data_IF_793446866988
#
_entry.id   IF_793446866988
#
_cell.length_a   1.000
_cell.length_b   1.000
_cell.length_c   1.000
_cell.angle_alpha   90.00
_cell.angle_beta   90.00
_cell.angle_gamma   90.00
#
_symmetry.space_group_name_H-M   'P 1'
#
loop_
_entity.id
_entity.type
_entity.pdbx_description
1 polymer ?
#
# COMPACT_ATOMS: atom_id res chain seq x y z
N UNK A 1 -4.62 -27.36 5.21
CA UNK A 1 -5.25 -26.25 5.97
C UNK A 1 -6.25 -25.80 5.64
N UNK A 2 -6.70 -24.85 6.97
CA UNK A 2 -8.24 -24.31 7.12
C UNK A 2 -7.87 -23.08 6.95
N UNK A 3 -8.61 -22.38 5.89
CA UNK A 3 -8.84 -20.67 5.45
C UNK A 3 -8.73 -20.28 6.75
N UNK A 4 -7.98 -19.36 7.31
CA UNK A 4 -7.75 -18.80 8.66
C UNK A 4 -6.92 -17.06 8.33
N UNK A 5 -6.82 -16.32 9.27
CA UNK A 5 -5.76 -15.53 9.01
C UNK A 5 -4.97 -15.33 9.56
N UNK A 6 -4.34 -16.31 10.74
CA UNK A 6 -3.13 -17.06 10.77
C UNK A 6 -2.36 -17.92 9.88
N UNK A 7 -3.26 -18.49 9.24
CA UNK A 7 -2.55 -19.10 7.61
C UNK A 7 -2.02 -17.89 6.93
N UNK A 8 -2.88 -17.25 6.53
CA UNK A 8 -2.67 -16.18 6.06
C UNK A 8 -1.82 -15.45 5.84
N UNK A 9 -1.61 -15.28 7.26
CA UNK A 9 -0.26 -14.42 7.88
C UNK A 9 1.22 -15.09 7.57
N UNK A 10 1.03 -17.01 7.85
CA UNK A 10 1.95 -17.21 7.48
C UNK A 10 2.24 -17.45 5.70
N UNK A 11 1.14 -17.46 5.23
CA UNK A 11 1.17 -17.32 3.89
C UNK A 11 1.97 -15.92 2.93
N UNK A 12 1.74 -15.15 3.45
CA UNK A 12 1.96 -13.72 3.20
C UNK A 12 3.51 -13.52 3.92
N UNK A 13 3.56 -13.89 5.00
CA UNK A 13 5.25 -13.72 5.12
C UNK A 13 5.92 -14.48 4.71
N UNK A 14 6.07 -15.77 4.44
CA UNK A 14 6.48 -16.48 3.07
C UNK A 14 6.35 -16.03 1.79
N UNK A 15 5.59 -15.48 1.00
CA UNK A 15 5.38 -14.26 0.13
C UNK A 15 6.41 -13.29 -0.17
N UNK A 16 7.06 -12.55 1.32
CA UNK A 16 7.12 -11.29 1.52
C UNK A 16 9.11 -11.93 1.05
N UNK A 17 9.16 -13.35 1.89
CA UNK A 17 10.32 -13.41 2.01
C UNK A 17 10.91 -14.29 0.80
N UNK A 18 10.14 -14.40 -0.37
CA UNK A 18 10.37 -14.97 -1.83
C UNK A 18 10.32 -14.13 -2.75
N UNK A 19 10.08 -12.76 -2.48
CA UNK A 19 10.42 -11.57 -3.31
C UNK A 19 11.81 -11.35 -3.32
N UNK A 20 12.22 -10.78 -4.35
CA UNK A 20 13.84 -10.61 -4.58
C UNK A 20 14.61 -9.25 -3.66
N UNK A 21 15.50 -8.71 -3.08
CA UNK A 21 15.61 -7.44 -2.12
C UNK A 21 16.07 -6.63 -3.64
N UNK A 22 14.93 -5.69 -3.74
CA UNK A 22 15.81 -5.03 -4.05
C UNK A 22 17.13 -4.21 -4.03
N UNK A 23 18.19 -4.32 -4.44
CA UNK A 23 19.85 -4.25 -4.15
C UNK A 23 19.39 -2.69 -4.12
N UNK A 24 19.59 -1.92 -3.20
CA UNK A 24 19.84 -0.65 -2.92
C UNK A 24 21.37 -0.23 -3.89
N UNK A 25 21.02 0.66 -4.86
CA UNK A 25 22.53 1.00 -5.17
C UNK A 25 22.94 2.02 -4.69
N UNK A 26 24.10 1.55 -4.06
CA UNK A 26 25.03 2.33 -3.02
C UNK A 26 25.84 3.53 -3.79
N UNK A 27 24.33 4.68 -3.18
CA UNK A 27 24.64 6.05 -3.44
C UNK A 27 26.64 6.02 -3.63
N UNK A 28 27.09 6.67 -5.03
CA UNK A 28 28.78 6.73 -5.06
C UNK A 28 28.79 8.01 -4.74
N UNK A 29 29.43 8.40 -3.26
CA UNK A 29 30.22 9.17 -2.77
C UNK A 29 31.62 9.38 -3.99
N UNK A 30 31.20 9.73 -4.74
CA UNK A 30 32.58 10.49 -5.54
C UNK A 30 33.15 11.73 -4.69
N UNK A 31 34.02 10.92 -4.05
CA UNK A 31 35.27 11.07 -2.97
C UNK A 31 36.57 10.98 -3.94
N UNK A 32 37.27 12.04 -4.74
CA UNK A 32 38.07 12.04 -5.63
C UNK A 32 39.80 12.23 -5.04
N UNK A 33 40.74 11.28 -4.83
CA UNK A 33 42.16 11.54 -5.85
C UNK A 33 43.39 11.03 -5.27
N UNK A 34 43.72 10.19 -6.55
CA UNK A 34 44.93 10.28 -6.97
C UNK A 34 45.89 8.98 -5.88
N UNK A 35 47.06 8.70 -6.66
CA UNK A 35 48.51 7.79 -6.65
C UNK A 35 48.77 6.78 -6.19
N UNK A 36 49.38 5.43 -6.24
CA UNK A 36 50.33 5.68 -7.91
C UNK A 36 51.13 4.50 -7.63
N UNK A 37 51.05 3.91 -8.94
CA UNK A 37 52.32 3.32 -9.68
C UNK A 37 52.98 1.15 -8.95
N UNK A 38 52.96 0.28 -9.60
CA UNK A 38 53.38 0.23 -10.67
C UNK A 38 53.96 -1.51 -10.57
N UNK A 39 53.73 -1.96 -12.49
CA UNK A 39 54.38 -3.12 -13.03
C UNK A 39 53.34 -4.68 -12.31
N UNK A 40 53.72 -5.70 -13.75
CA UNK A 40 54.35 -5.45 -14.71
C UNK A 40 53.56 -7.14 -15.72
N UNK A 41 53.96 -6.99 -16.60
CA UNK A 41 53.74 -7.95 -18.17
C UNK A 41 53.90 -9.39 -17.76
N UNK A 42 53.60 -10.23 -18.00
CA UNK A 42 53.46 -11.35 -19.02
C UNK A 42 52.43 -12.01 -20.15
N UNK A 43 52.09 -12.46 -20.85
CA UNK A 43 51.18 -13.15 -21.91
C UNK A 43 51.34 -14.57 -21.92
N UNK A 44 50.76 -14.77 -22.77
CA UNK A 44 49.73 -14.75 -22.94
C UNK A 44 48.70 -15.87 -22.89
N UNK A 45 47.29 -16.54 -23.35
CA UNK A 45 46.62 -16.65 -24.81
C UNK A 45 45.36 -16.84 -24.53
N UNK A 46 44.95 -17.04 -26.08
CA UNK A 46 43.54 -17.11 -26.98
C UNK A 46 43.14 -18.39 -26.21
N UNK A 47 41.56 -19.16 -26.01
CA UNK A 47 40.36 -18.36 -27.78
C UNK A 47 39.16 -17.98 -27.07
N UNK A 48 39.05 -17.30 -27.97
CA UNK A 48 37.38 -16.70 -27.85
C UNK A 48 36.15 -17.54 -28.09
N UNK A 49 35.11 -17.26 -27.31
CA UNK A 49 33.87 -16.95 -27.96
C UNK A 49 32.92 -15.72 -27.31
N UNK A 50 32.72 -14.91 -27.73
CA UNK A 50 32.53 -13.23 -26.82
C UNK A 50 30.80 -13.23 -27.28
N UNK A 51 30.00 -14.08 -26.75
CA UNK A 51 28.63 -13.91 -27.06
C UNK A 51 28.14 -12.58 -26.16
N UNK A 52 28.64 -11.15 -27.16
CA UNK A 52 28.03 -9.93 -27.12
C UNK A 52 26.66 -9.95 -26.84
N UNK A 53 26.33 -10.50 -25.35
CA UNK A 53 24.63 -9.61 -25.01
C UNK A 53 24.50 -7.85 -24.85
N UNK A 54 24.59 -8.02 -26.19
CA UNK A 54 24.23 -6.16 -26.28
C UNK A 54 23.15 -5.64 -25.14
N UNK A 55 23.45 -4.93 -24.41
CA UNK A 55 22.11 -4.19 -23.45
C UNK A 55 20.91 -4.12 -24.04
N UNK A 56 19.91 -4.74 -24.62
CA UNK A 56 18.75 -4.46 -24.81
C UNK A 56 18.36 -3.92 -23.38
N UNK A 57 18.09 -3.09 -22.59
CA UNK A 57 17.59 -2.43 -21.71
C UNK A 57 16.01 -2.86 -21.31
N UNK A 58 15.35 -3.51 -22.04
CA UNK A 58 13.92 -3.79 -22.05
C UNK A 58 13.60 -5.21 -21.51
N UNK A 59 12.05 -5.46 -20.39
CA UNK A 59 11.83 -6.10 -20.32
C UNK A 59 13.06 -7.44 -19.41
N UNK A 60 13.57 -7.48 -18.40
CA UNK A 60 14.60 -7.88 -17.56
C UNK A 60 13.15 -8.69 -17.06
N UNK A 61 12.92 -10.22 -17.37
CA UNK A 61 12.22 -10.94 -16.80
C UNK A 61 12.87 -11.62 -15.50
N UNK A 62 12.15 -11.65 -14.86
CA UNK A 62 12.42 -12.41 -13.37
C UNK A 62 11.68 -13.74 -12.89
N UNK A 63 12.39 -14.95 -13.19
CA UNK A 63 11.89 -16.30 -12.59
C UNK A 63 11.05 -16.77 -11.83
N UNK A 64 9.99 -17.12 -12.24
CA UNK A 64 8.84 -17.01 -11.01
C UNK A 64 7.97 -18.70 -11.08
N UNK A 65 8.64 -19.58 -11.35
CA UNK A 65 8.52 -21.07 -11.61
C UNK A 65 7.39 -20.87 -10.20
N UNK A 66 6.00 -21.89 -10.41
CA UNK A 66 5.47 -22.65 -11.36
C UNK A 66 4.87 -21.75 -12.67
N UNK A 67 4.89 -20.57 -12.14
CA UNK A 67 4.05 -19.84 -12.93
C UNK A 67 5.12 -19.23 -14.29
N UNK A 68 4.72 -18.54 -15.29
CA UNK A 68 5.60 -17.61 -16.44
C UNK A 68 6.34 -16.36 -15.39
N UNK A 69 7.83 -16.13 -16.37
CA UNK A 69 8.59 -15.00 -15.59
C UNK A 69 7.75 -13.41 -15.49
N UNK A 70 7.59 -12.94 -14.49
CA UNK A 70 7.38 -12.07 -14.06
C UNK A 70 8.20 -10.78 -14.77
N UNK A 71 7.27 -9.64 -15.14
CA UNK A 71 8.31 -8.33 -15.76
C UNK A 71 8.72 -7.81 -14.18
N UNK A 72 9.25 -6.40 -14.09
CA UNK A 72 9.68 -5.54 -12.60
C UNK A 72 7.90 -4.99 -12.46
N UNK A 73 7.19 -4.54 -13.33
CA UNK A 73 6.28 -3.88 -12.88
C UNK A 73 5.45 -4.89 -12.47
N UNK A 74 5.01 -6.06 -12.78
CA UNK A 74 4.14 -7.01 -11.96
C UNK A 74 5.08 -7.34 -10.79
N UNK A 75 5.83 -7.44 -10.32
CA UNK A 75 6.51 -7.96 -9.09
C UNK A 75 6.37 -6.43 -8.22
N UNK A 76 6.76 -5.23 -8.91
CA UNK A 76 6.24 -4.33 -7.87
C UNK A 76 5.06 -4.10 -7.50
N UNK A 77 3.84 -4.70 -8.57
CA UNK A 77 2.59 -4.70 -8.11
C UNK A 77 2.35 -5.64 -6.93
N UNK A 78 2.50 -6.97 -7.48
CA UNK A 78 3.05 -8.01 -6.40
C UNK A 78 3.03 -7.76 -4.78
N UNK A 79 4.25 -7.23 -5.07
CA UNK A 79 4.48 -6.38 -3.54
C UNK A 79 3.88 -5.56 -3.10
N UNK A 80 3.12 -4.63 -3.50
CA UNK A 80 2.17 -4.00 -2.99
C UNK A 80 0.76 -4.72 -2.74
N UNK A 81 0.93 -5.71 -3.37
CA UNK A 81 -0.50 -6.26 -3.22
C UNK A 81 -0.05 -7.23 -1.61
N UNK A 82 0.79 -8.18 -1.68
CA UNK A 82 1.39 -8.96 -0.53
C UNK A 82 1.42 -8.11 0.71
N UNK A 83 1.86 -6.55 0.44
CA UNK A 83 2.07 -5.45 1.23
C UNK A 83 0.76 -4.98 2.14
N UNK A 84 -0.13 -4.78 1.05
CA UNK A 84 -1.95 -4.57 1.63
C UNK A 84 -2.79 -5.09 2.76
N UNK A 85 -2.89 -6.35 1.57
CA UNK A 85 -2.87 -8.21 2.05
C UNK A 85 -2.10 -8.16 4.17
N UNK A 86 -1.11 -7.93 4.00
CA UNK A 86 -0.06 -8.05 5.63
C UNK A 86 -0.83 -7.47 6.56
N UNK A 87 -1.17 -5.85 5.87
CA UNK A 87 -1.48 -4.81 6.55
C UNK A 87 -2.96 -5.46 7.27
N UNK A 88 -3.92 -5.93 6.28
CA UNK A 88 -5.29 -5.96 6.51
C UNK A 88 -5.06 -7.41 7.41
N UNK A 89 -4.46 -8.57 7.45
CA UNK A 89 -4.05 -9.51 8.35
C UNK A 89 -3.67 -9.15 9.69
N UNK A 90 -2.81 -8.11 9.93
CA UNK A 90 -2.49 -8.36 10.99
C UNK A 90 -3.26 -7.22 11.91
N UNK A 91 -4.39 -6.32 11.21
CA UNK A 91 -5.07 -5.57 12.45
C UNK A 91 -6.37 -6.82 12.34
N UNK A 92 -6.83 -7.49 11.76
CA UNK A 92 -7.56 -8.40 11.70
C UNK A 92 -7.24 -9.57 13.12
N UNK A 93 -6.71 -9.91 12.99
CA UNK A 93 -5.21 -10.84 13.99
C UNK A 93 -4.94 -9.70 15.58
N UNK A 94 -4.78 -8.30 15.51
CA UNK A 94 -4.67 -7.57 16.34
C UNK A 94 -3.30 -6.76 16.49
N UNK A 95 -2.84 -7.10 15.70
CA UNK A 95 -1.12 -6.98 15.74
C UNK A 95 -1.26 -5.13 15.21
N UNK A 96 -1.12 -4.33 15.73
CA UNK A 96 -1.42 -3.02 15.21
C UNK A 96 0.12 -2.61 14.77
N UNK A 97 1.09 -3.29 15.71
CA UNK A 97 2.37 -2.72 15.32
C UNK A 97 2.75 -3.43 13.72
N UNK A 98 2.64 -4.78 14.14
CA UNK A 98 3.11 -5.36 12.42
C UNK A 98 1.84 -4.41 11.10
N UNK A 99 0.46 -4.68 11.31
CA UNK A 99 -0.34 -3.83 10.66
C UNK A 99 -0.05 -2.21 9.88
N UNK A 100 0.78 -1.39 10.87
CA UNK A 100 1.50 0.02 10.44
C UNK A 100 2.39 -0.06 9.66
N UNK A 101 3.79 -1.09 10.57
CA UNK A 101 4.97 -1.53 9.39
C UNK A 101 4.84 -1.66 7.99
N UNK A 102 3.59 -2.86 7.91
CA UNK A 102 2.99 -2.99 6.69
C UNK A 102 2.51 -1.61 5.85
N UNK A 103 1.94 -1.20 6.27
CA UNK A 103 1.12 -0.03 5.67
C UNK A 103 2.01 1.07 5.31
N UNK A 104 3.04 1.56 6.31
CA UNK A 104 3.93 2.29 6.20
C UNK A 104 4.89 1.84 4.82
N UNK A 105 5.51 0.39 4.73
CA UNK A 105 6.23 -0.22 3.58
C UNK A 105 5.17 -0.10 2.17
N UNK A 106 4.00 -0.29 2.50
CA UNK A 106 2.97 -0.11 1.19
C UNK A 106 3.00 1.57 0.45
N UNK A 107 3.05 2.45 1.83
CA UNK A 107 2.87 3.96 1.29
C UNK A 107 3.88 4.32 0.80
N UNK A 108 5.46 3.86 0.85
CA UNK A 108 6.78 4.15 0.46
C UNK A 108 7.31 3.32 -0.88
N UNK A 109 6.27 2.70 -1.28
CA UNK A 109 6.77 2.27 -2.69
C UNK A 109 6.29 3.11 -3.29
N UNK A 110 7.14 2.77 -4.78
CA UNK A 110 7.48 4.20 -5.49
C UNK A 110 6.49 4.49 -6.86
N UNK A 111 5.81 2.73 -6.67
CA UNK A 111 4.83 3.09 -8.00
C UNK A 111 3.71 2.50 -6.88
N UNK A 112 2.95 3.11 -6.62
CA UNK A 112 1.67 2.66 -5.66
C UNK A 112 0.00 3.17 -6.20
N UNK A 113 -0.76 2.09 -6.58
CA UNK A 113 -2.05 2.53 -7.49
C UNK A 113 -3.06 3.23 -6.33
N UNK A 114 -4.21 3.94 -6.85
CA UNK A 114 -4.52 4.77 -5.72
C UNK A 114 -5.42 3.91 -4.61
N UNK A 115 -5.98 3.34 -5.30
CA UNK A 115 -6.70 2.17 -4.64
C UNK A 115 -5.97 1.35 -3.36
N UNK A 116 -4.65 0.96 -3.87
CA UNK A 116 -3.80 0.66 -2.84
C UNK A 116 -3.22 1.79 -1.89
N UNK A 117 -2.98 2.49 -2.26
CA UNK A 117 -2.84 4.04 -1.07
C UNK A 117 -3.85 4.43 -0.30
N UNK A 118 -5.10 4.14 -1.51
CA UNK A 118 -6.09 4.44 -0.31
C UNK A 118 -6.63 3.35 1.12
N UNK A 119 -6.27 2.49 0.72
CA UNK A 119 -5.75 1.07 1.85
C UNK A 119 -4.73 1.53 2.38
N UNK A 120 -3.64 1.56 2.25
CA UNK A 120 -2.45 1.84 2.77
C UNK A 120 -2.69 3.07 4.03
N UNK A 121 -3.67 4.26 3.65
CA UNK A 121 -3.80 5.14 4.46
C UNK A 121 -4.48 4.79 5.46
N UNK A 122 -6.15 3.82 4.83
CA UNK A 122 -6.89 3.55 6.06
C UNK A 122 -6.58 2.45 7.13
N UNK A 123 -5.51 1.07 6.79
CA UNK A 123 -4.73 0.84 7.69
C UNK A 123 -3.79 1.45 8.58
N UNK A 124 -3.07 1.75 8.26
CA UNK A 124 -2.13 2.83 8.89
C UNK A 124 -3.49 3.70 9.82
N UNK A 125 -4.03 4.24 9.49
CA UNK A 125 -4.83 5.12 10.44
C UNK A 125 -5.80 4.49 12.10
N UNK A 126 -6.23 3.11 11.09
CA UNK A 126 -7.19 2.41 11.90
C UNK A 126 -5.79 1.47 13.00
N UNK A 127 -4.61 1.67 12.42
CA UNK A 127 -3.33 0.45 13.11
C UNK A 127 -3.13 1.26 14.81
N UNK A 128 -2.77 3.02 13.80
CA UNK A 128 -2.56 4.48 14.69
C UNK A 128 -3.66 4.52 15.84
N UNK A 129 -4.92 4.48 15.76
CA UNK A 129 -5.98 4.71 16.50
C UNK A 129 -5.82 4.06 17.65
N UNK A 130 -5.66 2.47 17.06
CA UNK A 130 -5.69 1.20 17.63
C UNK A 130 -3.88 1.18 18.81
N UNK A 131 -2.94 1.95 18.90
CA UNK A 131 -2.05 2.71 19.22
C UNK A 131 -1.94 3.48 20.10
N UNK A 132 -3.57 4.21 19.86
CA UNK A 132 -3.65 5.64 21.15
C UNK A 132 -2.96 7.12 20.13
N UNK A 133 -2.47 6.70 19.39
CA UNK A 133 -1.89 7.63 18.22
C UNK A 133 -2.35 8.20 17.11
N UNK A 134 -3.71 8.68 17.71
CA UNK A 134 -4.91 9.61 17.17
C UNK A 134 -4.45 10.55 16.28
N UNK A 135 -3.41 11.44 17.18
CA UNK A 135 -2.49 12.38 16.03
C UNK A 135 -2.21 12.42 14.94
N UNK A 136 -1.53 11.23 14.68
CA UNK A 136 -0.42 10.54 13.32
C UNK A 136 -2.13 10.15 12.30
N UNK A 137 -2.97 9.49 12.99
CA UNK A 137 -4.23 8.93 12.43
C UNK A 137 -4.74 10.11 11.85
N UNK A 138 -5.00 10.76 12.14
CA UNK A 138 -5.59 12.50 11.26
C UNK A 138 -4.32 12.41 9.91
N UNK A 139 -3.40 12.20 10.36
CA UNK A 139 -2.48 12.69 8.62
C UNK A 139 -3.05 11.52 7.77
N UNK A 140 -3.56 10.36 7.55
CA UNK A 140 -3.36 9.64 7.15
C UNK A 140 -5.13 9.79 7.20
N UNK A 141 -5.77 9.69 7.33
CA UNK A 141 -6.81 10.20 7.38
C UNK A 141 -7.77 11.56 6.27
N UNK A 142 -6.86 12.32 6.50
CA UNK A 142 -6.63 13.55 5.39
C UNK A 142 -7.30 13.01 4.15
N UNK A 143 -9.04 13.74 3.67
CA UNK A 143 -9.65 13.15 2.12
C UNK A 143 -8.58 13.69 0.82
N UNK A 144 -7.81 14.84 0.80
CA UNK A 144 -6.88 14.70 -0.01
C UNK A 144 -5.55 14.12 -0.41
N UNK A 145 -5.61 13.02 1.02
CA UNK A 145 -4.14 11.98 0.43
C UNK A 145 -4.97 10.98 -0.45
N UNK A 146 -6.45 11.10 -1.01
CA UNK A 146 -7.15 10.33 -2.32
C UNK A 146 -7.01 11.31 -3.55
N UNK A 147 -6.26 10.80 -4.36
CA UNK A 147 -6.25 11.46 -5.66
C UNK A 147 -7.09 11.05 -6.72
N UNK A 148 -6.76 9.59 -6.56
CA UNK A 148 -7.76 8.64 -7.55
C UNK A 148 -7.49 7.24 -6.88
N UNK A 149 -8.68 6.30 -7.55
CA UNK A 149 -9.24 5.24 -6.78
C UNK A 149 -8.62 4.28 -7.99
N UNK A 150 -7.62 4.21 -8.97
CA UNK A 150 -7.20 2.95 -9.90
C UNK A 150 -6.47 1.77 -9.38
N UNK A 151 -7.06 0.83 -10.01
CA UNK A 151 -6.74 -0.87 -8.99
C UNK A 151 -5.04 -1.08 -9.88
N UNK A 152 -4.24 -0.40 -10.68
CA UNK A 152 -3.25 -0.69 -11.24
C UNK A 152 -3.12 -2.11 -12.00
N UNK A 153 -4.03 -2.55 -12.56
CA UNK A 153 -4.70 -3.40 -13.86
C UNK A 153 -5.13 -3.07 -14.98
N UNK A 154 -4.27 -3.59 -16.04
CA UNK A 154 -4.46 -3.13 -17.51
C UNK A 154 -6.16 -3.61 -17.79
N UNK A 155 -6.47 -2.74 -18.43
CA UNK A 155 -8.39 -3.64 -18.27
C UNK A 155 -8.65 -4.82 -19.34
N UNK A 156 -7.83 -5.35 -19.97
CA UNK A 156 -7.75 -6.58 -20.78
C UNK A 156 -8.24 -7.59 -20.66
N UNK A 157 -7.37 -7.83 -19.28
CA UNK A 157 -7.95 -9.06 -18.85
C UNK A 157 -9.09 -9.33 -17.64
N UNK A 158 -10.20 -8.47 -18.05
CA UNK A 158 -11.42 -8.23 -17.16
C UNK A 158 -12.12 -9.39 -17.54
N UNK A 159 -12.24 -9.34 -18.55
CA UNK A 159 -12.97 -10.24 -19.14
C UNK A 159 -13.41 -12.00 -18.51
N UNK A 160 -11.71 -12.49 -18.10
CA UNK A 160 -11.90 -13.71 -18.26
C UNK A 160 -12.31 -13.58 -15.84
N UNK A 161 -11.93 -12.37 -15.54
CA UNK A 161 -12.73 -12.65 -14.15
C UNK A 161 -14.03 -12.86 -13.96
N UNK A 162 -14.63 -13.97 -14.16
CA UNK A 162 -15.79 -14.16 -14.32
C UNK A 162 -16.91 -13.75 -13.56
N UNK A 163 -16.77 -13.13 -11.78
CA UNK A 163 -18.04 -12.85 -11.22
C UNK A 163 -17.21 -11.31 -10.94
N UNK A 164 -18.54 -10.17 -10.82
CA UNK A 164 -17.45 -8.71 -10.21
C UNK A 164 -17.19 -8.95 -9.00
N UNK A 165 -15.97 -8.96 -8.98
CA UNK A 165 -15.23 -8.96 -7.62
C UNK A 165 -16.01 -8.20 -6.55
N UNK A 166 -15.99 -8.25 -5.10
CA UNK A 166 -16.93 -7.62 -4.36
C UNK A 166 -16.63 -6.15 -3.94
N UNK A 167 -17.19 -5.64 -4.15
CA UNK A 167 -17.42 -4.22 -4.30
C UNK A 167 -16.14 -3.75 -2.82
N UNK A 168 -15.28 -3.95 -2.58
CA UNK A 168 -14.31 -3.84 -1.49
C UNK A 168 -13.27 -2.80 -1.90
N UNK A 169 -13.72 -1.75 -3.22
CA UNK A 169 -12.69 -1.02 -3.49
C UNK A 169 -13.43 -0.18 -3.72
N UNK A 170 -13.27 1.94 -3.60
CA UNK A 170 -14.34 2.66 -3.60
C UNK A 170 -14.37 2.92 -4.89
N UNK A 171 -16.05 3.09 -5.62
CA UNK A 171 -16.29 3.61 -6.76
C UNK A 171 -15.95 4.61 -7.82
N UNK A 172 -15.86 5.64 -6.70
CA UNK A 172 -15.07 7.02 -7.29
C UNK A 172 -14.23 7.54 -6.15
N UNK A 173 -13.12 8.41 -6.27
CA UNK A 173 -12.42 9.79 -5.50
C UNK A 173 -13.49 9.97 -4.33
N UNK A 174 -14.89 10.58 -4.77
CA UNK A 174 -15.96 10.89 -4.33
C UNK A 174 -16.28 10.44 -2.90
N UNK A 175 -16.60 8.63 -3.35
CA UNK A 175 -16.84 7.69 -2.16
C UNK A 175 -15.37 7.29 -1.19
N UNK A 176 -14.22 7.43 -1.84
CA UNK A 176 -12.99 7.21 -1.10
C UNK A 176 -13.02 8.37 -0.10
N UNK A 177 -13.28 9.51 -0.54
CA UNK A 177 -12.73 11.15 0.18
C UNK A 177 -14.17 10.43 1.40
N UNK A 178 -15.26 10.50 1.06
CA UNK A 178 -16.33 10.09 2.22
C UNK A 178 -15.81 9.20 3.10
N UNK A 179 -15.32 8.16 3.15
CA UNK A 179 -14.94 7.01 4.00
C UNK A 179 -13.91 7.91 5.08
N UNK A 180 -13.34 8.21 4.06
CA UNK A 180 -12.19 9.33 5.28
C UNK A 180 -12.32 10.71 5.82
N UNK A 181 -13.72 11.08 5.34
CA UNK A 181 -14.14 12.30 5.84
C UNK A 181 -15.06 11.40 7.41
N UNK A 182 -15.72 10.29 7.28
CA UNK A 182 -16.63 9.56 8.26
C UNK A 182 -15.49 9.15 9.46
N UNK A 183 -14.16 8.86 9.07
CA UNK A 183 -12.87 8.05 9.63
C UNK A 183 -12.50 9.33 10.64
N UNK A 184 -12.44 9.93 10.01
CA UNK A 184 -11.54 11.77 10.39
C UNK A 184 -13.03 12.12 11.41
N UNK A 185 -14.01 11.80 10.95
CA UNK A 185 -15.12 12.08 12.29
C UNK A 185 -14.71 11.11 13.34
N UNK A 186 -14.50 9.92 13.50
CA UNK A 186 -14.50 8.98 14.44
C UNK A 186 -12.84 9.76 15.16
N UNK A 187 -12.08 10.00 14.45
CA UNK A 187 -10.63 10.45 15.36
C UNK A 187 -10.59 11.90 15.66
N UNK A 188 -11.46 12.82 15.54
CA UNK A 188 -11.47 14.12 16.16
C UNK A 188 -13.00 13.84 17.41
N UNK A 189 -13.86 12.06 17.20
CA UNK A 189 -14.68 11.92 18.68
C UNK A 189 -13.68 11.67 19.64
N UNK A 190 -12.52 10.57 19.34
CA UNK A 190 -11.63 9.87 20.61
C UNK A 190 -10.77 11.00 20.87
N UNK A 191 -10.83 12.67 20.20
CA UNK A 191 -10.06 13.35 20.98
C UNK A 191 -10.99 14.31 21.80
N UNK A 192 -12.09 14.43 21.84
CA UNK A 192 -13.55 15.07 21.85
C UNK A 192 -13.45 16.54 20.83
N UNK A 193 -12.93 16.87 19.76
CA UNK A 193 -12.61 17.42 19.29
C UNK A 193 -13.63 17.28 18.63
N UNK A 194 -15.51 17.65 19.35
CA UNK A 194 -16.69 17.35 18.60
C UNK A 194 -16.80 18.23 16.93
N UNK A 195 -16.68 19.53 17.66
CA UNK A 195 -17.52 20.85 16.33
C UNK A 195 -16.37 19.97 15.29
N UNK A 196 -15.10 19.50 14.84
CA UNK A 196 -14.11 19.03 14.01
C UNK A 196 -14.69 18.09 13.36
N UNK A 197 -15.57 16.84 14.32
CA UNK A 197 -15.95 15.88 13.81
C UNK A 197 -17.31 15.95 13.29
N UNK A 198 -17.99 17.01 13.78
CA UNK A 198 -19.16 17.42 13.15
C UNK A 198 -19.37 17.91 12.20
N UNK A 199 -17.94 18.79 11.24
CA UNK A 199 -17.45 19.36 9.97
C UNK A 199 -17.31 18.32 9.42
N UNK A 200 -16.72 17.64 9.59
CA UNK A 200 -16.27 16.18 8.77
C UNK A 200 -17.38 15.29 8.56
N UNK A 201 -18.70 15.16 9.08
CA UNK A 201 -19.77 14.74 8.97
C UNK A 201 -20.77 15.38 7.98
N UNK A 202 -21.25 16.73 8.05
CA UNK A 202 -21.50 17.66 7.28
C UNK A 202 -21.07 17.95 5.64
N UNK A 203 -19.78 17.56 5.60
CA UNK A 203 -18.84 17.39 4.59
C UNK A 203 -19.17 15.86 3.84
N UNK A 204 -19.15 15.00 4.42
CA UNK A 204 -19.37 13.83 4.13
C UNK A 204 -20.47 13.40 3.54
N UNK A 205 -21.99 13.79 4.28
CA UNK A 205 -22.93 13.33 3.95
C UNK A 205 -23.84 14.49 2.70
N UNK A 206 -22.42 15.62 2.12
CA UNK A 206 -23.07 16.63 1.51
C UNK A 206 -22.23 15.69 -0.04
N UNK A 207 -21.21 14.51 0.13
CA UNK A 207 -20.70 14.15 -1.09
C UNK A 207 -21.37 12.62 -1.41
N UNK A 208 -22.35 11.76 -0.46
CA UNK A 208 -23.09 10.87 -0.77
C UNK A 208 -24.50 10.72 -0.80
N UNK A 209 -25.71 10.11 -1.65
CA UNK A 209 -27.03 9.70 -1.62
C UNK A 209 -27.32 9.74 0.19
N UNK A 210 -28.39 10.39 0.71
CA UNK A 210 -28.77 10.03 1.96
C UNK A 210 -29.64 8.75 2.10
N UNK A 211 -29.39 7.59 1.39
CA UNK A 211 -29.76 6.03 1.18
C UNK A 211 -28.03 5.44 1.07
N UNK A 212 -26.96 5.94 0.91
CA UNK A 212 -25.56 5.45 0.65
C UNK A 212 -24.91 5.66 1.96
N UNK A 213 -25.24 6.40 2.98
CA UNK A 213 -24.55 6.84 4.38
C UNK A 213 -24.68 5.65 5.20
N UNK A 214 -23.13 4.75 5.58
CA UNK A 214 -23.26 3.58 6.21
C UNK A 214 -23.64 4.09 7.97
N UNK A 215 -24.28 2.73 8.65
CA UNK A 215 -24.99 2.59 9.77
C UNK A 215 -23.72 3.37 10.68
N UNK A 216 -22.37 3.23 10.64
CA UNK A 216 -21.31 4.07 11.54
C UNK A 216 -21.28 4.86 11.31
N UNK A 217 -21.76 5.62 10.41
CA UNK A 217 -22.03 7.35 10.68
C UNK A 217 -23.02 7.67 10.86
N UNK A 218 -24.23 7.37 11.02
CA UNK A 218 -25.62 7.28 11.71
C UNK A 218 -25.06 7.30 13.35
N UNK A 219 -24.29 6.18 13.66
CA UNK A 219 -24.22 6.12 14.91
C UNK A 219 -23.45 7.12 15.64
N UNK A 220 -22.43 7.67 14.83
CA UNK A 220 -21.74 8.92 15.12
C UNK A 220 -22.31 9.93 14.54
N UNK A 221 -23.18 10.17 14.15
CA UNK A 221 -23.87 11.37 14.28
C UNK A 221 -25.01 11.24 15.31
N UNK A 222 -25.37 10.40 16.06
CA UNK A 222 -25.73 10.24 16.96
C UNK A 222 -25.48 10.25 18.32
N UNK A 223 -24.13 9.99 18.30
CA UNK A 223 -23.02 10.18 19.20
C UNK A 223 -22.97 11.80 19.84
N UNK A 224 -22.45 11.99 18.33
CA UNK A 224 -22.60 14.12 18.64
C UNK A 224 -23.71 14.62 19.14
N UNK A 225 -24.94 14.37 18.70
CA UNK A 225 -25.75 14.86 19.53
C UNK A 225 -25.86 14.54 20.97
N UNK A 226 -25.46 13.22 21.34
CA UNK A 226 -25.79 13.06 22.74
C UNK A 226 -24.92 13.24 23.99
N UNK A 227 -23.83 13.91 22.68
CA UNK A 227 -22.72 14.91 23.71
C UNK A 227 -22.88 16.17 23.98
N UNK A 228 -24.10 16.69 23.36
CA UNK A 228 -24.83 18.44 23.19
C UNK A 228 -25.72 18.28 24.90
N UNK A 229 -26.63 17.54 24.79
CA UNK A 229 -27.85 17.42 26.08
C UNK A 229 -28.57 17.37 25.41
#
# INVERSE_FOLDING_TARGET
PVASMEFAAICLRNALLLLPEEQQDPKQENGAKNSNQLGGNTESSESSETCSSKSHDGDKFIPAPPSSPLRKQELENLKCSILACSAYVALALGDNLMALNHADKLLQQPKLSGSLKFLGHLYAAEALISLDRISDAITHLNPENVTDVSLGISSNEQDQAGKRAPQCYPSSVNSARTVMLFNLGSAYCLRSEYDKARKCLHQAASMIHPKEVPPEAILLAVYLELQNG
#
